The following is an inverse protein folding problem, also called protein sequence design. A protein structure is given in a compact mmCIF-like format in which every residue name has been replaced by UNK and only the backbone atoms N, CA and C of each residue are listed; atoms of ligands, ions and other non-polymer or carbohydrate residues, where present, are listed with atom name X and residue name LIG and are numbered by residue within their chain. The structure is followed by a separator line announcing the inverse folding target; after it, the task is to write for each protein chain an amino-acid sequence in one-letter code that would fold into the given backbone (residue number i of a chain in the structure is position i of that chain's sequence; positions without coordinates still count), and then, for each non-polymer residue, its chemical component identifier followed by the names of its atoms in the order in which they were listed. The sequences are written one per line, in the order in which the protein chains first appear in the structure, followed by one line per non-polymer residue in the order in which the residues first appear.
data_IF_307782953659
#
_entry.id   IF_307782953659
#
_cell.length_a   1.000
_cell.length_b   1.000
_cell.length_c   1.000
_cell.angle_alpha   90.00
_cell.angle_beta   90.00
_cell.angle_gamma   90.00
#
_symmetry.space_group_name_H-M   'P 1'
#
loop_
_entity.id
_entity.type
_entity.pdbx_description
1 polymer ?
#
# COMPACT_ATOMS: atom_id res chain seq x y z
N UNK A 1 -6.46 54.96 -8.30
CA UNK A 1 -7.18 53.80 -8.04
C UNK A 1 -6.78 52.38 -8.84
N UNK A 2 -5.86 52.41 -9.81
CA UNK A 2 -5.18 51.59 -10.74
C UNK A 2 -4.15 50.42 -10.24
N UNK A 3 -3.67 50.78 -8.65
CA UNK A 3 -3.03 49.77 -7.98
C UNK A 3 -3.55 48.87 -7.58
N UNK A 4 -4.23 49.19 -6.77
CA UNK A 4 -4.81 47.58 -6.00
C UNK A 4 -5.52 46.58 -6.94
N UNK A 5 -5.93 46.95 -8.09
CA UNK A 5 -6.77 45.54 -9.52
C UNK A 5 -5.20 44.82 -9.54
N UNK A 6 -4.25 45.70 -9.76
CA UNK A 6 -3.18 44.86 -10.30
C UNK A 6 -2.38 43.97 -9.42
N UNK A 7 -2.51 44.28 -8.05
CA UNK A 7 -1.97 43.83 -7.01
C UNK A 7 -2.92 42.29 -6.85
N UNK A 8 -4.05 42.84 -6.65
CA UNK A 8 -5.10 41.70 -6.91
C UNK A 8 -4.93 40.68 -7.74
N UNK A 9 -5.19 41.05 -8.79
CA UNK A 9 -5.12 39.87 -10.09
C UNK A 9 -3.74 39.36 -9.97
N UNK A 10 -2.20 39.96 -9.94
CA UNK A 10 -1.36 39.38 -9.37
C UNK A 10 -0.98 38.36 -8.50
N UNK A 11 -1.79 38.62 -7.23
CA UNK A 11 -1.87 37.65 -5.99
C UNK A 11 -2.89 36.62 -6.35
N UNK A 12 -4.14 36.93 -7.10
CA UNK A 12 -5.22 35.34 -7.38
C UNK A 12 -4.60 34.71 -8.64
N UNK A 13 -3.69 35.20 -9.69
CA UNK A 13 -2.90 34.46 -10.50
C UNK A 13 -1.78 33.58 -9.68
N UNK A 14 -0.75 34.39 -8.58
CA UNK A 14 -0.19 33.76 -7.74
C UNK A 14 -0.77 32.58 -7.10
N UNK A 15 -1.60 32.67 -6.05
CA UNK A 15 -2.55 31.64 -5.72
C UNK A 15 -3.28 30.52 -6.34
N UNK A 16 -3.57 31.20 -8.65
CA UNK A 16 -3.43 29.79 -9.01
C UNK A 16 -2.06 29.42 -9.45
N UNK A 17 -1.14 29.92 -9.38
CA UNK A 17 0.00 28.98 -9.37
C UNK A 17 0.32 28.44 -8.55
N UNK A 18 0.38 28.25 -7.34
CA UNK A 18 0.85 28.02 -6.71
C UNK A 18 -0.72 26.12 -6.33
N UNK A 19 -1.84 26.48 -7.18
CA UNK A 19 -2.92 25.31 -7.21
C UNK A 19 -1.93 25.01 -8.30
N UNK A 20 -0.66 24.11 -8.55
CA UNK A 20 -0.12 23.00 -9.40
C UNK A 20 -0.91 21.61 -9.21
N UNK A 21 -1.97 21.66 -9.64
CA UNK A 21 -2.66 20.18 -9.76
C UNK A 21 -1.81 18.74 -10.05
N UNK A 22 -1.54 18.24 -8.77
CA UNK A 22 -0.43 16.86 -9.00
C UNK A 22 -0.94 15.84 -9.99
N UNK A 23 -0.07 16.21 -11.00
CA UNK A 23 -0.36 15.31 -11.81
C UNK A 23 0.18 13.90 -11.64
N UNK A 24 -0.47 13.09 -10.99
CA UNK A 24 -0.06 11.62 -11.01
C UNK A 24 0.08 10.95 -12.62
N UNK A 25 1.12 10.44 -12.57
CA UNK A 25 1.84 9.05 -13.84
C UNK A 25 1.65 7.96 -13.73
N UNK A 26 0.97 7.32 -14.30
CA UNK A 26 0.83 5.50 -13.92
C UNK A 26 1.60 5.04 -15.31
N UNK A 27 1.65 3.99 -15.21
CA UNK A 27 1.93 2.53 -16.25
C UNK A 27 1.33 1.45 -16.06
N UNK A 28 1.24 0.63 -16.78
CA UNK A 28 0.78 -0.76 -16.44
C UNK A 28 1.46 -1.71 -17.89
N UNK A 29 1.96 -2.69 -17.88
CA UNK A 29 2.47 -3.67 -18.63
C UNK A 29 2.09 -5.12 -18.60
N UNK A 30 1.73 -5.86 -18.71
CA UNK A 30 0.95 -7.18 -18.53
C UNK A 30 1.36 -7.90 -19.89
N UNK A 31 2.47 -8.99 -19.84
CA UNK A 31 2.37 -10.38 -20.99
C UNK A 31 1.37 -10.86 -21.01
N UNK A 32 1.28 -11.58 -22.31
CA UNK A 32 0.43 -12.17 -23.03
C UNK A 32 -0.07 -14.01 -22.13
N UNK A 33 1.66 -14.28 -21.85
CA UNK A 33 1.45 -15.47 -21.12
C UNK A 33 1.17 -14.75 -19.61
N UNK A 34 0.55 -14.07 -19.03
CA UNK A 34 -0.05 -14.04 -17.48
C UNK A 34 -1.05 -14.74 -17.29
N UNK A 35 -1.23 -16.09 -16.16
CA UNK A 35 -2.36 -16.95 -15.68
C UNK A 35 -3.01 -15.84 -14.57
N UNK A 36 -4.22 -15.03 -14.77
CA UNK A 36 -4.97 -14.66 -13.70
C UNK A 36 -5.43 -15.67 -12.36
N UNK A 37 -5.22 -17.22 -12.56
CA UNK A 37 -5.61 -17.91 -11.72
C UNK A 37 -4.54 -18.27 -10.72
N UNK A 38 -3.13 -17.68 -11.04
CA UNK A 38 -1.80 -18.20 -10.44
C UNK A 38 -2.25 -18.10 -8.99
N UNK A 39 -1.29 -18.86 -8.12
CA UNK A 39 -1.03 -18.10 -6.97
C UNK A 39 -0.39 -17.52 -6.61
N UNK A 40 -0.37 -15.84 -5.62
CA UNK A 40 0.20 -14.63 -5.73
C UNK A 40 1.36 -14.80 -4.57
N UNK A 41 2.50 -14.54 -4.35
CA UNK A 41 2.96 -14.21 -2.84
C UNK A 41 4.16 -12.81 -2.78
N UNK A 42 3.42 -12.11 -2.24
CA UNK A 42 3.62 -10.47 -2.32
C UNK A 42 4.92 -10.57 -1.10
N UNK A 43 5.77 -10.30 -1.78
CA UNK A 43 7.44 -9.42 -1.01
C UNK A 43 7.64 -8.32 -1.11
N UNK A 44 8.06 -7.27 -0.06
CA UNK A 44 8.64 -6.37 -0.02
C UNK A 44 10.24 -6.58 -0.02
N UNK A 45 11.08 -5.48 -1.02
CA UNK A 45 11.84 -4.98 -0.87
C UNK A 45 12.43 -4.16 0.22
N UNK A 46 11.43 -3.26 0.91
CA UNK A 46 11.64 -2.31 1.87
C UNK A 46 10.69 -3.07 2.94
N UNK A 47 10.81 -2.39 4.90
CA UNK A 47 10.42 -2.81 5.53
C UNK A 47 9.20 -2.66 6.39
N UNK A 48 8.17 -2.22 4.93
CA UNK A 48 6.68 -1.65 5.27
C UNK A 48 5.98 -2.46 5.20
N UNK A 49 5.58 -3.03 6.28
CA UNK A 49 4.29 -4.45 6.30
C UNK A 49 3.12 -3.78 6.48
N UNK A 50 2.97 -2.68 6.36
CA UNK A 50 0.98 -2.17 6.45
C UNK A 50 0.97 -2.12 4.39
N UNK A 51 1.75 -2.20 3.53
CA UNK A 51 1.62 -1.85 2.24
C UNK A 51 1.53 -3.47 1.82
N UNK A 52 2.56 -3.99 2.29
CA UNK A 52 1.97 -5.72 2.17
C UNK A 52 0.92 -6.06 2.32
N UNK A 53 0.05 -5.88 3.37
CA UNK A 53 -0.40 -6.30 4.26
C UNK A 53 -2.51 -5.93 3.18
N UNK A 54 -2.09 -4.50 2.88
CA UNK A 54 -2.64 -3.94 2.04
C UNK A 54 -3.13 -4.35 0.53
N UNK A 55 -1.79 -4.89 -0.05
CA UNK A 55 -1.61 -5.50 -1.43
C UNK A 55 -2.38 -6.67 -1.50
N UNK A 56 -2.12 -7.61 -0.58
CA UNK A 56 -2.60 -9.00 0.15
C UNK A 56 -4.27 -8.78 -0.08
N UNK A 57 -4.41 -7.95 0.58
CA UNK A 57 -5.95 -8.29 1.01
C UNK A 57 -6.71 -7.44 -0.52
N UNK A 58 -5.98 -6.27 -1.16
CA UNK A 58 -6.70 -6.03 -2.57
C UNK A 58 -6.67 -7.40 -3.56
N UNK A 59 -6.02 -8.03 -3.78
CA UNK A 59 -5.81 -9.13 -4.34
C UNK A 59 -6.70 -10.15 -4.03
N UNK A 60 -6.78 -10.62 -2.55
CA UNK A 60 -8.03 -11.47 -2.50
C UNK A 60 -9.35 -10.97 -2.32
N UNK A 61 -9.03 -9.67 -2.20
CA UNK A 61 -10.73 -8.94 -2.66
C UNK A 61 -11.48 -9.21 -4.29
N UNK A 62 -9.61 -8.99 -4.83
CA UNK A 62 -9.77 -9.13 -6.75
C UNK A 62 -10.37 -10.83 -6.95
N UNK A 63 -10.27 -11.73 -5.79
CA UNK A 63 -10.43 -13.05 -6.11
C UNK A 63 -9.14 -13.85 -6.56
N UNK A 64 -7.93 -13.04 -6.54
CA UNK A 64 -6.64 -13.88 -6.58
C UNK A 64 -6.32 -14.72 -5.27
N UNK A 65 -5.77 -15.77 -5.70
CA UNK A 65 -5.12 -16.80 -4.68
C UNK A 65 -3.90 -15.98 -3.65
N UNK A 66 -3.96 -15.51 -2.57
CA UNK A 66 -2.80 -15.18 -2.37
C UNK A 66 -2.46 -16.10 -1.12
N UNK A 67 -0.35 -16.81 -1.21
CA UNK A 67 -0.10 -16.89 0.28
C UNK A 67 0.58 -16.03 0.58
N UNK A 68 -0.19 -15.71 2.10
CA UNK A 68 0.06 -14.91 3.20
C UNK A 68 1.49 -15.77 4.27
N UNK A 69 2.74 -15.26 3.75
CA UNK A 69 3.45 -15.83 4.60
C UNK A 69 3.58 -15.37 6.52
N UNK A 70 2.88 -14.33 6.52
CA UNK A 70 3.06 -13.31 7.26
C UNK A 70 1.61 -13.10 8.07
N UNK A 71 0.96 -14.11 8.64
CA UNK A 71 -0.33 -13.87 9.01
C UNK A 71 0.19 -13.51 10.97
N UNK A 72 0.40 -12.20 10.92
CA UNK A 72 0.10 -11.70 12.51
C UNK A 72 -1.57 -12.33 12.29
N UNK A 73 -1.74 -13.09 12.96
CA UNK A 73 -3.35 -13.24 13.90
C UNK A 73 -3.18 -12.11 15.09
N UNK A 74 -4.05 -11.50 15.30
CA UNK A 74 -4.03 -10.02 16.35
C UNK A 74 -4.24 -11.25 18.14
N UNK A 75 -3.96 -10.77 18.74
CA UNK A 75 -3.94 -10.45 19.80
C UNK A 75 -5.01 -11.67 20.76
N UNK A 76 -4.08 -12.41 20.75
CA UNK A 76 -5.29 -14.33 21.66
C UNK A 76 -5.04 -14.03 22.76
N UNK A 77 -6.08 -13.78 23.71
CA UNK A 77 -6.20 -13.63 25.35
C UNK A 77 -5.40 -15.35 25.81
N UNK A 78 -4.54 -14.81 26.56
CA UNK A 78 -3.64 -16.04 27.33
C UNK A 78 -3.84 -15.89 28.45
N UNK A 79 -4.70 -15.34 29.33
CA UNK A 79 -5.23 -15.45 30.79
C UNK A 79 -5.22 -14.16 31.15
N UNK A 80 -5.20 -13.94 32.66
CA UNK A 80 -5.82 -13.11 33.49
C UNK A 80 -4.70 -12.93 34.46
N UNK A 81 -3.67 -11.78 34.20
CA UNK A 81 -3.08 -11.21 35.03
C UNK A 81 -3.40 -10.12 36.12
N UNK A 82 -2.77 -10.27 37.77
CA UNK A 82 -3.46 -10.00 38.79
C UNK A 82 -2.59 -8.52 38.97
N UNK A 83 -3.01 -7.38 39.12
CA UNK A 83 -2.31 -5.77 38.96
C UNK A 83 -2.36 -5.61 40.63
N UNK A 84 -1.54 -5.79 41.30
CA UNK A 84 -1.94 -5.01 42.65
C UNK A 84 -1.07 -3.99 42.49
N UNK A 85 -2.12 -3.03 42.75
CA UNK A 85 -1.31 -1.05 43.07
C UNK A 85 -1.09 -1.52 44.72
N UNK A 86 -0.76 -0.32 44.75
CA UNK A 86 -0.65 0.15 46.50
C UNK A 86 -2.02 -0.22 46.95
N UNK A 87 -3.27 0.57 46.45
CA UNK A 87 -4.71 0.40 47.43
C UNK A 87 -5.69 -0.47 46.68
N UNK A 88 -5.45 -1.33 45.49
CA UNK A 88 -6.18 -2.08 44.88
C UNK A 88 -5.78 -3.77 43.62
N UNK A 89 -6.30 -4.75 44.03
CA UNK A 89 -5.78 -5.79 43.12
C UNK A 89 -7.31 -5.96 42.08
N UNK A 90 -6.64 -5.76 40.80
CA UNK A 90 -7.78 -6.54 39.93
C UNK A 90 -7.08 -7.06 38.60
N UNK A 91 -7.79 -8.01 37.91
CA UNK A 91 -7.24 -9.10 36.85
C UNK A 91 -7.37 -8.26 35.91
N UNK A 92 -6.40 -7.78 34.80
CA UNK A 92 -5.97 -7.68 33.86
C UNK A 92 -6.08 -8.64 32.73
N UNK A 93 -6.97 -8.51 31.31
CA UNK A 93 -6.38 -9.56 30.41
C UNK A 93 -5.15 -9.40 29.64
N UNK A 94 -4.16 -10.29 30.04
CA UNK A 94 -3.04 -10.06 29.19
C UNK A 94 -3.25 -11.38 27.86
N UNK A 95 -2.46 -10.57 26.89
CA UNK A 95 -2.96 -10.84 25.68
C UNK A 95 -1.29 -11.36 24.96
N UNK A 96 -0.89 -12.34 24.75
CA UNK A 96 -0.02 -12.78 23.98
C UNK A 96 -0.01 -12.53 22.06
N UNK A 97 1.27 -12.16 21.52
CA UNK A 97 1.40 -12.17 19.98
C UNK A 97 1.56 -13.28 20.03
N UNK A 98 0.24 -14.26 18.99
CA UNK A 98 0.39 -14.98 18.90
C UNK A 98 1.16 -15.29 17.97
N UNK A 99 1.56 -16.80 17.54
CA UNK A 99 2.72 -17.26 16.99
C UNK A 99 2.70 -17.19 15.47
N UNK A 100 3.84 -16.01 14.77
CA UNK A 100 4.08 -16.43 13.43
C UNK A 100 3.99 -18.10 12.77
N UNK A 101 2.95 -18.30 12.39
CA UNK A 101 3.04 -19.71 11.33
C UNK A 101 4.00 -19.61 10.73
N UNK A 102 5.28 -19.95 10.55
CA UNK A 102 6.09 -20.54 9.27
C UNK A 102 5.34 -21.61 8.65
N UNK A 103 4.12 -21.16 7.50
CA UNK A 103 3.82 -22.28 7.06
C UNK A 103 4.82 -22.95 6.16
N UNK A 104 4.48 -24.20 5.56
CA UNK A 104 5.53 -25.03 5.09
C UNK A 104 5.90 -24.27 3.65
N UNK A 105 7.00 -23.51 3.22
CA UNK A 105 7.29 -22.60 1.64
C UNK A 105 6.55 -23.43 1.28
N UNK A 106 5.16 -22.73 0.47
CA UNK A 106 4.23 -23.30 -0.35
C UNK A 106 4.61 -21.90 -1.60
N UNK A 107 5.15 -22.93 -2.70
CA UNK A 107 5.22 -22.62 -3.87
C UNK A 107 4.00 -21.83 -4.48
N UNK A 108 4.43 -20.22 -4.84
CA UNK A 108 3.59 -19.31 -5.55
C UNK A 108 3.64 -19.28 -7.09
N UNK A 109 2.88 -19.42 -7.86
CA UNK A 109 3.14 -19.16 -9.07
C UNK A 109 3.63 -18.15 -9.59
N UNK A 110 3.65 -16.63 -8.79
CA UNK A 110 4.14 -15.37 -8.61
C UNK A 110 4.41 -14.97 -7.87
N UNK A 111 4.97 -14.02 -7.33
CA UNK A 111 6.13 -13.45 -6.80
C UNK A 111 5.43 -11.70 -7.10
N UNK A 112 5.11 -11.02 -6.01
CA UNK A 112 4.97 -9.71 -6.80
C UNK A 112 6.06 -8.94 -5.53
N UNK A 113 6.76 -8.47 -5.97
CA UNK A 113 8.18 -7.33 -5.74
C UNK A 113 7.40 -6.14 -5.68
N UNK A 114 7.57 -5.12 -4.60
CA UNK A 114 7.31 -3.84 -4.72
C UNK A 114 8.20 -2.56 -4.01
N UNK A 115 8.00 -1.84 -4.69
CA UNK A 115 8.95 -0.34 -4.33
C UNK A 115 8.15 0.68 -3.91
N UNK A 116 7.97 1.22 -2.71
CA UNK A 116 7.30 2.37 -2.43
C UNK A 116 7.61 3.64 -1.63
N UNK A 117 7.81 4.92 -2.12
CA UNK A 117 7.81 5.82 -1.29
C UNK A 117 6.56 6.30 -1.05
N UNK A 118 6.33 7.37 0.42
CA UNK A 118 5.67 7.52 1.08
C UNK A 118 5.23 9.13 0.64
N UNK A 119 4.30 9.86 0.05
CA UNK A 119 4.27 11.13 -0.06
C UNK A 119 3.51 11.82 0.73
N UNK A 120 3.93 13.05 1.52
CA UNK A 120 3.57 14.25 2.25
C UNK A 120 2.20 14.71 2.03
N UNK A 121 1.03 14.66 2.48
CA UNK A 121 -0.15 14.82 2.22
C UNK A 121 -0.93 15.58 3.79
N UNK A 122 -1.58 16.54 3.68
CA UNK A 122 -2.58 16.89 4.42
C UNK A 122 -3.58 16.29 5.46
N UNK A 123 -4.30 15.07 3.95
CA UNK A 123 -5.98 14.48 4.31
C UNK A 123 -5.26 13.50 4.01
N UNK A 124 -4.52 12.54 3.93
CA UNK A 124 -4.51 10.88 4.27
C UNK A 124 -3.11 10.20 3.73
N UNK A 125 -2.79 9.06 3.27
CA UNK A 125 -1.61 8.64 3.13
C UNK A 125 -1.84 8.46 1.50
N UNK A 126 -0.82 8.88 1.16
CA UNK A 126 -0.46 8.83 -0.20
C UNK A 126 1.02 8.15 -0.64
N UNK A 127 1.67 7.97 -1.55
CA UNK A 127 2.29 7.87 -2.66
C UNK A 127 3.11 8.75 -3.25
N UNK A 128 4.37 8.39 -3.05
CA UNK A 128 4.80 9.70 -4.13
C UNK A 128 5.34 8.46 -5.61
N UNK A 129 6.01 7.65 -5.32
CA UNK A 129 6.08 6.13 -6.23
C UNK A 129 5.72 5.31 -5.77
N UNK A 130 4.97 4.45 -6.45
CA UNK A 130 5.14 2.87 -5.87
C UNK A 130 5.43 1.98 -7.34
N UNK A 131 6.64 1.05 -7.06
CA UNK A 131 6.90 0.47 -8.27
C UNK A 131 6.87 -0.99 -7.72
N UNK A 132 5.76 -2.20 -8.83
CA UNK A 132 5.26 -3.03 -8.47
C UNK A 132 5.71 -4.05 -9.74
N UNK A 133 5.93 -5.70 -9.63
CA UNK A 133 6.75 -6.12 -10.71
C UNK A 133 6.06 -7.69 -10.22
N UNK A 134 5.54 -8.16 -11.16
CA UNK A 134 4.87 -9.84 -10.93
C UNK A 134 5.94 -10.63 -11.74
N UNK A 135 6.85 -11.55 -10.91
CA UNK A 135 7.74 -12.13 -11.30
C UNK A 135 6.94 -13.93 -11.21
N UNK A 136 6.84 -14.36 -12.55
CA UNK A 136 6.78 -15.73 -12.67
C UNK A 136 8.01 -16.35 -11.64
N UNK A 137 7.42 -17.19 -10.15
CA UNK A 137 8.32 -17.55 -9.56
C UNK A 137 9.23 -19.28 -10.58
N UNK A 138 8.82 -19.61 -10.98
CA UNK A 138 9.43 -20.95 -12.21
C UNK A 138 10.61 -20.91 -12.92
N UNK A 139 9.94 -19.42 -13.73
CA UNK A 139 11.19 -18.59 -14.79
C UNK A 139 12.04 -17.57 -14.70
N UNK A 140 10.90 -16.78 -13.37
CA UNK A 140 11.88 -15.84 -12.88
C UNK A 140 11.97 -14.31 -13.90
N UNK A 141 10.59 -14.97 -14.95
CA UNK A 141 10.15 -13.35 -15.63
C UNK A 141 9.70 -12.68 -15.12
N UNK A 142 9.77 -11.54 -15.98
CA UNK A 142 8.40 -10.14 -15.11
C UNK A 142 7.63 -10.29 -16.17
N UNK A 143 6.06 -10.73 -15.89
CA UNK A 143 4.72 -11.22 -16.08
C UNK A 143 4.22 -9.85 -16.14
N UNK A 144 4.49 -8.89 -15.16
CA UNK A 144 3.42 -7.52 -15.08
C UNK A 144 4.14 -6.56 -14.68
N UNK A 145 4.14 -5.24 -15.10
CA UNK A 145 4.91 -4.03 -13.85
C UNK A 145 3.49 -3.03 -14.31
N UNK A 146 3.81 -2.47 -12.96
CA UNK A 146 2.97 -1.26 -12.22
C UNK A 146 4.18 -0.61 -11.92
N UNK A 147 3.82 1.00 -12.89
CA UNK A 147 5.02 2.41 -12.00
C UNK A 147 3.87 3.08 -11.57
N UNK A 148 3.69 3.76 -10.57
CA UNK A 148 3.22 5.00 -10.21
C UNK A 148 3.52 5.67 -9.90
N UNK A 149 3.32 7.35 -10.21
CA UNK A 149 4.34 8.91 -9.96
C UNK A 149 3.65 9.12 -9.21
N UNK A 150 3.62 10.33 -8.57
CA UNK A 150 3.44 11.69 -8.30
C UNK A 150 3.84 12.77 -7.14
N UNK A 151 3.89 13.63 -7.15
CA UNK A 151 4.55 15.16 -7.19
C UNK A 151 4.91 14.61 -5.39
N UNK A 152 6.14 14.34 -4.63
CA UNK A 152 6.31 14.03 -3.51
C UNK A 152 5.87 15.51 -2.42
N UNK A 153 5.92 16.51 -2.81
CA UNK A 153 5.90 17.94 -2.03
C UNK A 153 4.32 17.85 -1.51
N UNK A 154 3.92 18.09 -0.02
CA UNK A 154 3.03 18.04 0.07
C UNK A 154 2.12 19.26 -0.20
N UNK A 155 0.90 18.89 -0.36
CA UNK A 155 -0.35 19.58 -0.99
C UNK A 155 -1.42 18.78 -0.92
N UNK A 156 -2.39 19.37 -1.82
CA UNK A 156 -4.01 18.95 -1.87
C UNK A 156 -3.99 17.99 -3.08
N UNK A 157 -5.33 17.45 -3.45
CA UNK A 157 -5.49 16.61 -4.11
C UNK A 157 -4.85 15.20 -4.99
N UNK A 158 -3.59 14.48 -4.23
CA UNK A 158 -2.55 13.22 -4.13
C UNK A 158 -3.44 12.32 -3.94
N UNK A 159 -3.31 11.52 -5.18
CA UNK A 159 -3.93 9.87 -5.10
C UNK A 159 -3.78 9.33 -3.81
N UNK A 160 -4.79 8.89 -3.20
CA UNK A 160 -4.83 8.20 -2.04
C UNK A 160 -4.29 6.37 -2.18
N UNK A 161 -2.85 6.45 -1.44
CA UNK A 161 -2.61 4.75 -1.15
C UNK A 161 -3.06 3.49 -1.53
N UNK A 162 -4.72 3.36 -1.30
CA UNK A 162 -5.28 2.57 -1.29
C UNK A 162 -5.95 2.80 -2.96
N UNK A 163 -6.69 3.79 -3.07
CA UNK A 163 -6.79 3.73 -4.92
C UNK A 163 -5.94 3.28 -5.83
N UNK A 164 -4.47 3.55 -5.43
CA UNK A 164 -3.46 3.40 -6.53
C UNK A 164 -3.12 1.66 -6.28
N UNK A 165 -3.35 1.35 -5.10
CA UNK A 165 -2.92 -0.32 -5.27
C UNK A 165 -4.50 -1.28 -5.78
N UNK A 166 -5.48 -0.37 -5.52
CA UNK A 166 -6.59 -1.06 -5.85
C UNK A 166 -6.57 -1.30 -7.55
N UNK A 167 -6.24 0.17 -7.98
CA UNK A 167 -6.11 0.17 -9.94
C UNK A 167 -4.94 -1.00 -10.27
N UNK A 168 -3.49 -0.90 -9.55
CA UNK A 168 -2.77 -1.94 -9.56
C UNK A 168 -4.02 -3.51 -10.18
N UNK A 169 -4.10 -3.99 -8.90
CA UNK A 169 -4.91 -5.33 -9.09
C UNK A 169 -5.90 -5.36 -9.95
N UNK A 170 -6.85 -4.38 -10.46
CA UNK A 170 -7.66 -4.02 -11.14
C UNK A 170 -7.20 -4.00 -12.61
N UNK A 171 -5.94 -3.32 -12.76
CA UNK A 171 -5.54 -3.40 -14.14
C UNK A 171 -4.74 -5.42 -14.34
N UNK A 172 -4.17 -5.73 -13.39
CA UNK A 172 -3.71 -6.87 -13.08
C UNK A 172 -4.83 -7.91 -13.57
N UNK A 173 -6.17 -7.69 -13.40
CA UNK A 173 -7.50 -8.64 -13.44
C UNK A 173 -7.73 -8.43 -14.88
N UNK A 174 -7.61 -7.69 -15.35
CA UNK A 174 -7.49 -7.21 -16.99
C UNK A 174 -8.72 -6.61 -16.91
N UNK A 175 -9.54 -5.50 -16.42
CA UNK A 175 -10.40 -5.19 -16.13
C UNK A 175 -10.47 -3.56 -16.37
#
# INVERSE_FOLDING_TARGET
MKTQFEIILAASMALLATSCISISRQSFHKTDDFNPKGTFKVVTVNTNDLVLGKLEHQLALKGFTVIADNRVSGNVPVGMSTVTTFDSTYQVDNFRLVSMQIFENKEADYIIRYQVAQAASFTKTAYANLDIEVINAKTGRTEATYNFWQNPVMGWGKRRADKVLRQFVEALAGK
#
